data_IF_903170487007
#
_entry.id   IF_903170487007
#
_cell.length_a   1.000
_cell.length_b   1.000
_cell.length_c   1.000
_cell.angle_alpha   90.00
_cell.angle_beta   90.00
_cell.angle_gamma   90.00
#
_symmetry.space_group_name_H-M   'P 1'
#
loop_
_entity.id
_entity.type
_entity.pdbx_description
1 polymer ?
#
# COMPACT_ATOMS: atom_id res chain seq x y z
N UNK A 1 -4.28 -12.98 -1.63
CA UNK A 1 -4.80 -12.11 0.00
C UNK A 1 -3.88 -13.05 1.51
N UNK A 2 -3.60 -12.10 2.08
CA UNK A 2 -3.29 -12.84 3.40
C UNK A 2 -3.88 -12.50 4.68
N UNK A 3 -4.00 -13.90 5.30
CA UNK A 3 -5.16 -14.26 6.65
C UNK A 3 -4.13 -14.38 7.67
N UNK A 4 -4.19 -14.16 8.72
CA UNK A 4 -3.19 -14.10 10.36
C UNK A 4 -4.52 -14.05 11.45
N UNK A 5 -3.84 -15.14 11.86
CA UNK A 5 -4.90 -15.85 13.20
C UNK A 5 -3.50 -14.76 13.92
N UNK A 6 -4.25 -14.10 15.28
CA UNK A 6 -4.11 -13.51 16.15
C UNK A 6 -4.78 -13.23 17.37
N UNK A 7 -4.43 -13.46 18.82
CA UNK A 7 -5.10 -13.01 19.60
C UNK A 7 -6.64 -14.32 19.76
N UNK A 8 -6.85 -15.58 19.16
CA UNK A 8 -8.14 -16.41 18.78
C UNK A 8 -9.01 -15.35 17.80
N UNK A 9 -8.34 -14.46 17.04
CA UNK A 9 -8.89 -13.92 15.79
C UNK A 9 -8.54 -13.83 14.27
N UNK A 10 -9.12 -13.56 13.29
CA UNK A 10 -8.60 -13.98 11.81
C UNK A 10 -9.21 -12.64 11.98
N UNK A 11 -7.80 -12.25 10.88
CA UNK A 11 -7.90 -10.99 10.29
C UNK A 11 -7.31 -11.50 8.96
N UNK A 12 -7.59 -10.27 8.01
CA UNK A 12 -7.37 -9.96 6.31
C UNK A 12 -6.74 -9.12 6.13
N UNK A 13 -5.93 -9.04 5.47
CA UNK A 13 -4.87 -8.07 4.63
C UNK A 13 -5.90 -7.47 3.19
N UNK A 14 -6.66 -6.50 2.90
CA UNK A 14 -7.13 -6.18 1.82
C UNK A 14 -6.08 -5.22 0.85
N UNK A 15 -5.98 -5.84 -0.43
CA UNK A 15 -4.68 -4.83 -0.98
C UNK A 15 -5.90 -3.78 -2.06
N UNK A 16 -6.18 -3.00 -1.87
CA UNK A 16 -7.09 -2.09 -2.65
C UNK A 16 -6.51 -1.27 -3.84
N UNK A 17 -5.28 -1.53 -4.11
CA UNK A 17 -4.53 -1.49 -5.83
C UNK A 17 -3.20 -1.66 -5.56
N UNK A 18 -2.66 -2.01 -6.29
CA UNK A 18 -0.48 -2.27 -6.41
C UNK A 18 -0.40 -1.08 -6.16
N UNK A 19 -0.72 0.22 -6.16
CA UNK A 19 0.23 1.58 -5.66
C UNK A 19 -0.83 1.87 -4.45
N UNK A 20 -1.06 1.48 -3.63
CA UNK A 20 -2.10 2.13 -2.67
C UNK A 20 -1.33 1.18 -1.10
N UNK A 21 -1.79 2.16 0.00
CA UNK A 21 -1.52 0.73 0.81
C UNK A 21 -3.08 0.37 1.63
N UNK A 22 -2.56 -1.28 1.48
CA UNK A 22 -3.82 -2.04 1.75
C UNK A 22 -4.47 -1.71 3.30
N UNK A 23 -5.58 -2.17 3.87
CA UNK A 23 -5.97 -2.12 4.69
C UNK A 23 -6.40 -3.52 5.66
N UNK A 24 -5.90 -3.71 6.59
CA UNK A 24 -6.41 -5.23 7.56
C UNK A 24 -8.06 -4.63 7.73
N UNK A 25 -8.43 -6.03 7.71
CA UNK A 25 -10.10 -6.36 8.37
C UNK A 25 -10.26 -7.21 9.31
N UNK A 26 -11.08 -7.10 10.51
CA UNK A 26 -11.23 -8.56 11.33
C UNK A 26 -12.24 -9.46 10.18
N UNK A 27 -11.92 -10.70 10.22
CA UNK A 27 -13.05 -11.51 9.64
C UNK A 27 -14.16 -12.08 10.69
N UNK A 28 -13.56 -12.90 11.66
CA UNK A 28 -13.71 -13.99 12.71
C UNK A 28 -13.23 -12.84 14.01
N UNK A 29 -13.72 -13.11 14.89
CA UNK A 29 -13.36 -13.13 16.23
C UNK A 29 -14.79 -12.39 16.94
N UNK A 30 -14.13 -12.47 18.45
CA UNK A 30 -15.25 -11.09 19.59
C UNK A 30 -14.89 -9.97 19.67
N UNK A 31 -15.60 -9.20 19.31
CA UNK A 31 -15.70 -7.56 19.29
C UNK A 31 -14.30 -7.19 20.81
N UNK A 32 -13.79 -6.23 20.00
CA UNK A 32 -12.61 -5.77 20.83
C UNK A 32 -11.86 -4.53 20.45
N UNK A 33 -10.90 -3.68 21.41
CA UNK A 33 -10.68 -2.13 20.98
C UNK A 33 -10.04 -2.62 19.90
N UNK A 34 -9.56 -3.79 19.00
CA UNK A 34 -8.75 -3.94 17.42
C UNK A 34 -9.67 -4.19 16.59
N UNK A 35 -10.98 -4.36 16.86
CA UNK A 35 -11.94 -4.71 15.98
C UNK A 35 -13.44 -4.77 16.23
N UNK A 36 -14.13 -3.38 16.02
CA UNK A 36 -15.63 -3.24 16.36
C UNK A 36 -16.59 -4.07 15.83
N UNK A 37 -16.62 -5.34 14.91
CA UNK A 37 -17.08 -6.41 14.33
C UNK A 37 -16.78 -7.13 13.00
N UNK A 38 -17.09 -8.00 12.31
CA UNK A 38 -16.54 -7.99 11.53
C UNK A 38 -16.94 -7.92 10.13
N UNK A 39 -15.74 -7.88 9.23
CA UNK A 39 -15.38 -6.98 8.05
C UNK A 39 -15.14 -4.96 8.42
N UNK A 40 -14.88 -5.28 9.88
CA UNK A 40 -14.36 -3.84 9.99
C UNK A 40 -13.00 -3.66 10.04
N UNK A 41 -12.59 -2.46 9.28
CA UNK A 41 -11.26 -1.62 9.73
C UNK A 41 -10.31 -1.93 10.40
N UNK A 42 -9.61 -2.06 10.74
CA UNK A 42 -8.64 -1.96 12.15
C UNK A 42 -7.97 -0.93 12.25
N UNK A 43 -7.84 -0.39 13.59
CA UNK A 43 -6.97 0.80 13.59
C UNK A 43 -5.33 0.79 13.16
N UNK A 44 -4.64 1.63 12.27
CA UNK A 44 -3.63 2.11 12.19
C UNK A 44 -2.97 1.04 13.18
N UNK A 45 -2.67 1.72 14.32
CA UNK A 45 -1.79 1.31 15.27
C UNK A 45 -1.91 -0.11 15.67
N UNK A 46 -2.13 -1.25 14.95
CA UNK A 46 -2.52 -2.36 14.95
C UNK A 46 -1.39 -3.32 13.90
N UNK A 47 -0.99 -2.43 12.62
CA UNK A 47 -1.56 -3.25 11.44
C UNK A 47 0.52 -3.28 11.12
N UNK A 48 1.43 -3.30 12.28
CA UNK A 48 2.22 -3.98 12.31
C UNK A 48 2.14 -4.69 13.46
N UNK A 49 1.42 -4.93 14.08
CA UNK A 49 1.36 -6.52 14.92
C UNK A 49 1.12 -7.48 13.59
N UNK A 50 -0.32 -7.06 13.29
CA UNK A 50 -0.17 -8.09 12.29
C UNK A 50 0.34 -8.38 10.72
N UNK A 51 1.25 -7.25 10.43
CA UNK A 51 2.26 -7.67 9.41
C UNK A 51 3.25 -8.52 9.68
N UNK A 52 3.76 -8.18 11.44
CA UNK A 52 4.67 -9.11 11.51
C UNK A 52 4.67 -10.38 11.97
N UNK A 53 3.02 -10.31 12.69
CA UNK A 53 2.41 -12.11 12.46
C UNK A 53 2.43 -12.62 10.91
N UNK A 54 1.91 -12.20 9.71
CA UNK A 54 2.19 -12.48 8.84
C UNK A 54 3.32 -12.93 8.46
N UNK A 55 4.20 -12.24 8.52
CA UNK A 55 6.14 -12.30 8.49
C UNK A 55 6.15 -13.63 8.71
N UNK A 56 6.04 -13.81 10.22
CA UNK A 56 6.08 -15.57 10.92
C UNK A 56 5.35 -16.48 10.22
N UNK A 57 4.23 -15.84 9.50
CA UNK A 57 3.85 -17.70 9.25
C UNK A 57 4.20 -17.54 7.55
N UNK A 58 5.32 -16.77 7.45
CA UNK A 58 6.32 -17.04 5.86
C UNK A 58 5.50 -16.04 4.49
N UNK A 59 4.55 -15.31 5.00
CA UNK A 59 4.08 -14.13 3.86
C UNK A 59 5.18 -13.25 3.79
N UNK A 60 5.00 -12.60 2.46
CA UNK A 60 6.37 -11.72 1.52
C UNK A 60 6.07 -10.33 2.09
N UNK A 61 7.04 -9.60 2.81
CA UNK A 61 6.78 -8.44 3.03
C UNK A 61 6.63 -7.17 1.58
N UNK A 62 6.71 -7.85 0.72
CA UNK A 62 6.39 -7.20 -0.74
C UNK A 62 4.40 -6.94 -0.96
N UNK A 63 3.81 -8.15 -0.08
CA UNK A 63 2.39 -8.11 -0.36
C UNK A 63 2.25 -6.97 0.25
N UNK A 64 2.97 -6.16 1.54
CA UNK A 64 2.32 -4.84 2.28
C UNK A 64 2.94 -3.77 1.96
N UNK A 65 4.26 -3.47 1.06
CA UNK A 65 4.60 -2.57 0.59
C UNK A 65 4.02 -1.93 -0.71
N UNK A 66 3.70 -0.87 -0.99
CA UNK A 66 2.86 -0.16 -2.13
C UNK A 66 4.07 -0.45 -3.58
N UNK A 67 3.98 -0.86 -4.46
CA UNK A 67 4.29 -0.38 -5.56
C UNK A 67 4.75 1.29 -6.18
N UNK A 68 5.98 1.34 -5.81
CA UNK A 68 6.59 2.81 -7.04
C UNK A 68 5.80 2.72 -7.78
N UNK A 69 5.06 4.02 -7.72
CA UNK A 69 4.41 4.40 -9.65
C UNK A 69 5.80 4.22 -10.20
N UNK A 70 6.23 3.60 -11.43
CA UNK A 70 7.01 3.87 -12.49
C UNK A 70 6.64 5.34 -12.78
N UNK A 71 7.95 6.26 -12.39
CA UNK A 71 8.24 7.61 -12.83
C UNK A 71 7.74 7.70 -14.10
N UNK A 72 6.83 8.35 -14.39
CA UNK A 72 6.91 8.87 -15.86
C UNK A 72 7.77 9.51 -16.58
N UNK A 73 8.66 8.77 -17.06
CA UNK A 73 9.66 9.25 -17.63
C UNK A 73 9.25 10.72 -18.53
N UNK A 74 9.81 11.85 -17.42
CA UNK A 74 9.50 13.70 -18.29
C UNK A 74 10.42 13.18 -19.59
N UNK A 75 9.34 12.73 -21.01
CA UNK A 75 10.64 13.25 -22.48
C UNK A 75 11.35 14.66 -21.80
N UNK A 76 12.17 14.84 -21.93
CA UNK A 76 12.92 15.60 -21.90
C UNK A 76 12.57 16.56 -23.63
N UNK A 77 11.79 17.19 -23.46
CA UNK A 77 11.08 18.57 -24.35
C UNK A 77 12.80 19.17 -25.15
N UNK A 78 13.31 18.34 -25.87
CA UNK A 78 14.41 19.18 -26.43
C UNK A 78 14.08 20.60 -26.61
N UNK A 79 14.53 21.86 -25.52
CA UNK A 79 14.00 22.97 -25.94
C UNK A 79 15.10 23.20 -27.66
N UNK A 80 13.68 22.95 -28.37
CA UNK A 80 14.36 24.03 -29.59
C UNK A 80 14.54 25.07 -29.66
N UNK A 81 15.93 25.61 -29.61
CA UNK A 81 16.65 26.77 -29.97
C UNK A 81 15.88 27.27 -31.07
N UNK A 82 15.27 28.51 -30.69
CA UNK A 82 14.77 29.63 -30.88
C UNK A 82 15.26 30.29 -32.19
N UNK A 83 15.18 30.18 -33.10
CA UNK A 83 16.15 30.92 -34.19
C UNK A 83 16.38 32.17 -33.94
N UNK A 84 17.60 33.07 -34.00
CA UNK A 84 17.75 34.39 -33.55
C UNK A 84 18.99 35.23 -34.32
N UNK A 85 18.92 35.49 -35.58
CA UNK A 85 19.57 36.66 -35.94
C UNK A 85 18.74 36.90 -37.54
N UNK A 86 18.02 37.95 -37.10
CA UNK A 86 17.49 38.80 -38.72
C UNK A 86 18.32 40.11 -38.47
N UNK A 87 19.83 40.10 -38.89
CA UNK A 87 20.36 41.58 -39.18
C UNK A 87 20.10 42.09 -40.70
N UNK A 88 19.49 42.73 -41.03
CA UNK A 88 19.71 43.08 -42.58
C UNK A 88 20.28 44.85 -41.62
N UNK A 89 21.79 44.94 -42.10
CA UNK A 89 22.44 46.56 -42.03
C UNK A 89 23.55 46.38 -42.91
#
# INVERSE_FOLDING_TARGET
MVEVKHDNRTYRYCRNSEYEVGYWIGIEGKRNNMFNGPHCKIPMMYYRVLQNEALRLGYSITEFIPKSKPEKIKKIRAKKKAKGSISIF
#
